data_IF_779989998597
#
_entry.id   IF_779989998597
#
_cell.length_a   1.000
_cell.length_b   1.000
_cell.length_c   1.000
_cell.angle_alpha   90.00
_cell.angle_beta   90.00
_cell.angle_gamma   90.00
#
_symmetry.space_group_name_H-M   'P 1'
#
loop_
_entity.id
_entity.type
_entity.pdbx_description
1 polymer ?
#
# COMPACT_ATOMS: atom_id res chain seq x y z
N UNK A 1 -23.91 -28.75 -10.59
CA UNK A 1 -23.47 -27.25 -10.00
C UNK A 1 -22.56 -27.49 -9.29
N UNK A 2 -22.38 -28.14 -7.87
CA UNK A 2 -21.13 -28.25 -7.15
C UNK A 2 -19.51 -28.60 -7.89
N UNK A 3 -19.51 -29.46 -8.93
CA UNK A 3 -18.71 -29.68 -9.85
C UNK A 3 -17.70 -28.43 -10.81
N UNK A 4 -18.61 -27.43 -10.91
CA UNK A 4 -18.18 -26.08 -11.11
C UNK A 4 -17.21 -25.29 -10.20
N UNK A 5 -18.12 -24.82 -9.29
CA UNK A 5 -17.26 -24.23 -8.01
C UNK A 5 -15.72 -25.23 -7.45
N UNK A 6 -15.77 -26.07 -7.36
CA UNK A 6 -14.59 -27.15 -7.14
C UNK A 6 -13.21 -26.83 -7.98
N UNK A 7 -14.01 -26.68 -9.07
CA UNK A 7 -12.46 -26.66 -10.14
C UNK A 7 -12.48 -25.23 -10.42
N UNK A 8 -13.15 -24.35 -10.02
CA UNK A 8 -12.51 -22.77 -9.92
C UNK A 8 -12.02 -22.97 -8.39
N UNK A 9 -11.81 -23.40 -7.71
CA UNK A 9 -10.91 -23.24 -6.30
C UNK A 9 -9.86 -23.57 -6.49
N UNK A 10 -9.76 -25.16 -7.53
CA UNK A 10 -8.44 -25.57 -8.05
C UNK A 10 -7.98 -24.77 -8.59
N UNK A 11 -8.68 -24.07 -9.82
CA UNK A 11 -7.77 -23.26 -11.04
C UNK A 11 -7.03 -22.19 -10.00
N UNK A 12 -7.92 -21.32 -9.05
CA UNK A 12 -7.38 -19.91 -8.37
C UNK A 12 -6.14 -20.65 -7.16
N UNK A 13 -6.32 -21.91 -6.73
CA UNK A 13 -5.33 -22.46 -5.79
C UNK A 13 -3.76 -22.33 -6.67
N UNK A 14 -4.21 -23.28 -7.91
CA UNK A 14 -3.17 -23.47 -8.63
C UNK A 14 -2.35 -21.94 -9.41
N UNK A 15 -3.29 -21.18 -9.86
CA UNK A 15 -2.66 -20.20 -10.00
C UNK A 15 -2.14 -19.07 -9.10
N UNK A 16 -2.36 -18.90 -7.75
CA UNK A 16 -1.98 -17.98 -6.67
C UNK A 16 -0.87 -19.08 -6.21
N UNK A 17 -0.76 -20.07 -6.24
CA UNK A 17 0.52 -21.25 -5.93
C UNK A 17 1.52 -20.95 -6.62
N UNK A 18 1.11 -20.52 -8.13
CA UNK A 18 2.32 -20.46 -9.31
C UNK A 18 2.94 -18.98 -9.13
N UNK A 19 2.04 -18.00 -9.01
CA UNK A 19 2.21 -16.74 -8.43
C UNK A 19 2.64 -16.55 -7.58
N UNK A 20 2.93 -17.40 -5.93
CA UNK A 20 3.72 -17.26 -5.28
C UNK A 20 5.19 -17.72 -5.42
N UNK A 21 5.73 -18.54 -6.23
CA UNK A 21 6.65 -18.74 -7.01
C UNK A 21 7.59 -17.90 -7.50
N UNK A 22 6.53 -17.43 -8.79
CA UNK A 22 7.08 -16.24 -9.60
C UNK A 22 7.51 -15.17 -8.57
N UNK A 23 6.96 -14.66 -7.67
CA UNK A 23 7.16 -13.60 -6.63
C UNK A 23 8.41 -13.87 -5.82
N UNK A 24 8.51 -15.27 -5.48
CA UNK A 24 9.66 -15.70 -4.53
C UNK A 24 11.10 -15.72 -5.31
N UNK A 25 10.84 -15.98 -6.78
CA UNK A 25 12.21 -16.23 -7.54
C UNK A 25 12.39 -14.65 -7.76
N UNK A 26 11.55 -14.37 -8.01
CA UNK A 26 11.89 -12.39 -8.18
C UNK A 26 12.29 -11.85 -7.36
N UNK A 27 12.28 -12.16 -5.99
CA UNK A 27 12.91 -11.59 -4.38
C UNK A 27 14.35 -12.31 -4.59
N UNK A 28 14.71 -14.14 -5.06
CA UNK A 28 15.56 -14.56 -4.63
C UNK A 28 16.78 -13.90 -5.45
N UNK A 29 16.18 -13.46 -7.15
CA UNK A 29 16.90 -12.58 -7.98
C UNK A 29 17.66 -11.56 -7.71
N UNK A 30 16.44 -10.73 -6.57
CA UNK A 30 17.05 -9.58 -6.48
C UNK A 30 17.82 -9.45 -5.72
N UNK A 31 17.77 -10.61 -4.19
CA UNK A 31 19.33 -10.21 -3.43
C UNK A 31 20.02 -10.52 -4.07
N UNK A 32 20.11 -11.85 -4.79
CA UNK A 32 21.70 -11.89 -5.50
C UNK A 32 22.37 -11.26 -6.35
N UNK A 33 22.06 -9.68 -6.70
CA UNK A 33 22.08 -8.98 -7.18
C UNK A 33 22.16 -8.98 -9.13
N UNK A 34 21.80 -10.09 -9.05
CA UNK A 34 21.75 -10.36 -11.02
C UNK A 34 21.82 -9.08 -11.82
N UNK A 35 21.54 -8.16 -11.20
CA UNK A 35 20.78 -6.81 -11.47
C UNK A 35 21.90 -5.61 -11.83
N UNK A 36 22.95 -5.35 -11.21
CA UNK A 36 23.94 -4.63 -11.00
C UNK A 36 24.86 -5.24 -12.80
N UNK A 37 24.38 -3.97 -13.67
CA UNK A 37 25.12 -4.30 -14.86
C UNK A 37 26.59 -4.85 -15.29
N UNK A 38 26.47 -6.11 -15.03
CA UNK A 38 27.66 -7.15 -15.29
C UNK A 38 27.66 -7.45 -16.60
N UNK A 39 28.82 -7.56 -17.22
CA UNK A 39 28.59 -7.75 -18.65
C UNK A 39 27.86 -9.49 -19.12
N UNK A 40 27.54 -10.42 -18.09
CA UNK A 40 26.54 -11.32 -18.29
C UNK A 40 25.92 -11.36 -17.65
N UNK A 41 24.41 -10.51 -18.12
CA UNK A 41 23.08 -10.76 -17.54
C UNK A 41 22.25 -12.09 -18.10
N UNK A 42 22.06 -12.90 -17.54
CA UNK A 42 21.58 -14.10 -18.03
C UNK A 42 20.02 -13.31 -18.35
N UNK A 43 19.29 -13.67 -19.80
CA UNK A 43 18.31 -12.86 -20.73
C UNK A 43 16.91 -12.96 -19.96
N UNK A 44 16.60 -14.08 -18.95
CA UNK A 44 16.01 -14.45 -18.27
C UNK A 44 15.31 -14.24 -17.14
N UNK A 45 16.48 -13.38 -16.24
CA UNK A 45 15.89 -12.87 -15.16
C UNK A 45 15.20 -11.69 -15.44
N UNK A 46 15.61 -10.85 -16.24
CA UNK A 46 14.98 -9.46 -16.72
C UNK A 46 13.53 -9.59 -17.42
N UNK A 47 13.36 -10.93 -17.81
CA UNK A 47 12.34 -11.20 -18.47
C UNK A 47 11.07 -11.83 -17.36
N UNK A 48 11.64 -12.62 -15.76
CA UNK A 48 11.18 -13.10 -15.02
C UNK A 48 10.51 -11.86 -14.44
N UNK A 49 11.18 -10.81 -14.31
CA UNK A 49 10.83 -9.53 -13.73
C UNK A 49 9.89 -8.50 -14.06
N UNK A 50 10.05 -8.54 -15.63
CA UNK A 50 9.33 -7.80 -16.87
C UNK A 50 7.47 -8.20 -16.78
N UNK A 51 7.54 -9.38 -16.20
CA UNK A 51 6.75 -10.60 -16.24
C UNK A 51 5.78 -10.69 -14.74
N UNK A 52 6.49 -10.41 -13.90
CA UNK A 52 6.29 -10.06 -12.73
C UNK A 52 5.68 -8.31 -12.45
N UNK A 53 6.05 -7.92 -13.01
CA UNK A 53 5.76 -6.19 -13.22
C UNK A 53 4.59 -6.03 -13.66
N UNK A 54 4.81 -6.58 -14.82
CA UNK A 54 3.88 -6.04 -15.99
C UNK A 54 2.80 -6.70 -16.02
N UNK A 55 2.59 -7.86 -15.64
CA UNK A 55 1.68 -8.55 -16.03
C UNK A 55 0.89 -9.63 -14.57
N UNK A 56 2.02 -10.25 -13.60
CA UNK A 56 1.36 -10.76 -12.68
C UNK A 56 0.73 -9.54 -11.56
N UNK A 57 2.20 -8.64 -11.49
CA UNK A 57 1.14 -7.46 -10.43
C UNK A 57 -0.68 -7.17 -10.72
N UNK A 58 -0.44 -6.55 -11.87
CA UNK A 58 -1.73 -5.61 -11.98
C UNK A 58 -2.74 -6.60 -12.53
N UNK A 59 -2.47 -8.01 -12.79
CA UNK A 59 -3.66 -9.12 -12.38
C UNK A 59 -4.25 -9.83 -10.82
N UNK A 60 -2.59 -9.78 -10.31
CA UNK A 60 -3.20 -9.81 -8.44
C UNK A 60 -3.99 -8.86 -7.82
N UNK A 61 -3.31 -7.60 -8.40
CA UNK A 61 -4.11 -5.89 -7.54
C UNK A 61 -5.49 -6.02 -8.08
N UNK A 62 -5.82 -6.80 -9.38
CA UNK A 62 -7.33 -6.65 -9.96
C UNK A 62 -8.11 -7.64 -9.48
N UNK A 63 -7.94 -8.70 -9.11
CA UNK A 63 -7.65 -9.97 -8.69
C UNK A 63 -8.55 -10.16 -6.85
N UNK A 64 -7.64 -9.68 -6.20
CA UNK A 64 -7.81 -9.37 -4.61
C UNK A 64 -8.49 -8.20 -4.58
N UNK A 65 -8.63 -7.01 -5.39
CA UNK A 65 -9.45 -5.43 -5.15
C UNK A 65 -10.65 -6.30 -5.82
N UNK A 66 -11.01 -7.23 -7.05
CA UNK A 66 -12.67 -7.35 -6.94
C UNK A 66 -12.73 -8.40 -5.81
N UNK A 67 -12.44 -9.54 -5.61
CA UNK A 67 -12.55 -10.15 -3.99
C UNK A 67 -12.97 -9.59 -2.62
N UNK A 68 -11.99 -8.01 -2.31
CA UNK A 68 -12.09 -7.31 -1.26
C UNK A 68 -13.74 -6.47 -1.59
N UNK A 69 -13.80 -5.85 -2.81
CA UNK A 69 -14.91 -4.99 -2.76
C UNK A 69 -16.59 -5.95 -2.76
N UNK A 70 -16.23 -7.48 -3.56
CA UNK A 70 -17.65 -8.37 -3.19
C UNK A 70 -17.30 -9.31 -1.99
N UNK A 71 -16.57 -8.93 -1.15
CA UNK A 71 -16.16 -9.87 0.30
C UNK A 71 -16.00 -11.32 -0.43
N UNK A 72 -15.55 -11.93 -1.10
CA UNK A 72 -15.72 -13.52 -1.67
C UNK A 72 -14.54 -13.90 -0.91
N UNK A 73 -13.79 -13.14 -0.03
CA UNK A 73 -12.10 -13.83 0.93
C UNK A 73 -12.95 -14.67 1.25
N UNK A 74 -13.66 -14.73 2.13
CA UNK A 74 -14.40 -15.66 3.16
C UNK A 74 -14.63 -16.93 2.46
N UNK A 75 -15.44 -16.91 1.17
CA UNK A 75 -15.55 -17.91 0.66
C UNK A 75 -14.36 -18.84 -0.61
N UNK A 76 -13.71 -18.39 -1.08
CA UNK A 76 -12.68 -18.57 -1.65
C UNK A 76 -10.93 -18.55 -1.27
N UNK A 77 -10.88 -17.81 -0.45
CA UNK A 77 -9.41 -17.67 0.22
C UNK A 77 -9.71 -18.44 1.51
N UNK A 78 -9.86 -20.00 1.31
CA UNK A 78 -10.05 -20.58 2.19
C UNK A 78 -9.04 -21.99 2.48
N UNK A 79 -8.77 -22.89 3.30
CA UNK A 79 -7.65 -23.96 3.78
C UNK A 79 -6.57 -23.09 2.89
N UNK A 80 -5.98 -24.42 2.17
CA UNK A 80 -4.90 -24.32 1.33
C UNK A 80 -4.49 -22.98 0.37
N UNK A 81 -5.48 -22.59 -0.39
CA UNK A 81 -5.49 -21.22 -0.78
C UNK A 81 -4.89 -20.15 0.17
N UNK A 82 -5.22 -20.25 1.12
CA UNK A 82 -4.26 -19.48 2.48
C UNK A 82 -2.89 -19.39 2.70
N UNK A 83 -2.50 -20.83 1.91
CA UNK A 83 -0.66 -20.89 2.38
C UNK A 83 -0.05 -20.35 1.04
N UNK A 84 -0.61 -20.41 0.17
CA UNK A 84 -0.43 -19.51 -1.46
C UNK A 84 -0.59 -17.96 -1.35
N UNK A 85 -1.35 -17.92 -0.67
CA UNK A 85 -1.57 -16.14 -0.07
C UNK A 85 -0.53 -15.65 1.29
N UNK A 86 -0.67 -16.36 1.93
CA UNK A 86 0.86 -15.77 2.77
C UNK A 86 2.13 -16.14 2.42
N UNK A 87 2.57 -16.56 1.49
CA UNK A 87 3.97 -17.18 0.50
C UNK A 87 3.70 -15.55 -0.48
N UNK A 88 2.89 -15.08 -0.84
CA UNK A 88 2.19 -14.15 -1.57
C UNK A 88 2.55 -12.40 -1.00
N UNK A 89 2.49 -12.79 -0.06
CA UNK A 89 2.28 -11.38 1.17
C UNK A 89 3.19 -11.85 2.27
N UNK A 90 3.88 -12.78 2.16
CA UNK A 90 5.50 -12.56 2.77
C UNK A 90 6.43 -11.75 1.45
N UNK A 91 6.51 -12.13 0.41
CA UNK A 91 7.09 -11.88 -0.85
C UNK A 91 6.60 -10.12 -1.08
N UNK A 92 5.61 -10.07 -1.11
CA UNK A 92 4.92 -8.49 -1.97
C UNK A 92 5.51 -7.60 -0.50
N UNK A 93 5.45 -7.64 0.70
CA UNK A 93 5.82 -7.03 1.94
C UNK A 93 7.49 -6.66 1.68
N UNK A 94 8.38 -7.74 1.19
CA UNK A 94 9.52 -7.79 0.99
C UNK A 94 10.30 -7.57 0.22
N UNK A 95 9.39 -7.50 -1.10
CA UNK A 95 9.78 -6.96 -2.31
C UNK A 95 9.72 -5.73 -1.63
N UNK A 96 8.32 -4.77 -1.54
CA UNK A 96 7.80 -3.76 -1.72
C UNK A 96 8.80 -2.71 -0.41
N UNK A 97 9.29 -3.35 0.77
CA UNK A 97 9.97 -2.60 1.88
C UNK A 97 11.85 -2.80 1.33
N UNK A 98 12.05 -3.85 0.37
CA UNK A 98 13.30 -3.71 -0.27
C UNK A 98 13.76 -2.35 -0.92
N UNK A 99 15.20 -2.30 -0.70
CA UNK A 99 15.97 -0.66 -0.99
C UNK A 99 16.58 -0.98 -2.38
N UNK A 100 16.42 -2.12 -3.12
CA UNK A 100 17.08 -2.27 -4.17
C UNK A 100 16.94 -1.00 -5.78
N UNK A 101 17.07 -0.89 -6.50
CA UNK A 101 17.01 0.26 -7.20
C UNK A 101 15.79 0.07 -8.42
N UNK A 102 15.69 -1.91 -8.41
CA UNK A 102 14.96 -2.00 -9.47
C UNK A 102 13.26 -1.95 -8.25
N UNK A 103 13.05 -2.12 -7.15
CA UNK A 103 12.11 -1.97 -6.54
C UNK A 103 11.43 -0.68 -6.35
N UNK A 104 12.64 0.67 -6.55
CA UNK A 104 12.15 2.20 -6.04
C UNK A 104 11.44 2.11 -7.46
N UNK A 105 11.04 1.92 -8.19
CA UNK A 105 10.44 2.18 -9.83
C UNK A 105 8.89 1.32 -9.50
N UNK A 106 9.03 0.63 -9.18
CA UNK A 106 8.28 -0.52 -8.72
C UNK A 106 6.84 -0.50 -8.09
N UNK A 107 7.66 0.11 -6.41
CA UNK A 107 7.03 0.10 -4.82
C UNK A 107 5.61 0.46 -5.44
N UNK A 108 5.47 1.25 -5.71
CA UNK A 108 3.80 1.79 -5.77
C UNK A 108 2.77 0.72 -6.41
N UNK A 109 3.27 0.01 -7.30
CA UNK A 109 2.46 -0.91 -8.09
C UNK A 109 2.52 -2.56 -6.81
N UNK A 110 3.62 -3.04 -6.04
CA UNK A 110 3.72 -3.66 -5.16
C UNK A 110 3.20 -3.20 -3.52
N UNK A 111 2.92 -1.76 -3.42
CA UNK A 111 2.28 -1.35 -2.70
C UNK A 111 0.87 -1.54 -2.67
N UNK A 112 0.54 -1.12 -4.09
CA UNK A 112 -0.99 -1.39 -4.56
C UNK A 112 -1.57 -2.99 -4.32
N UNK A 113 -0.99 -4.13 -4.82
CA UNK A 113 -0.91 -5.07 -4.57
C UNK A 113 -1.35 -5.45 -3.73
N UNK A 114 -0.25 -5.29 -2.56
CA UNK A 114 -0.48 -5.16 -1.19
C UNK A 114 -1.44 -4.77 -0.22
N UNK A 115 -2.00 -3.84 -1.10
CA UNK A 115 -3.73 -3.06 -0.23
C UNK A 115 -4.48 -3.62 -0.67
N UNK A 116 -4.40 -4.34 -1.78
CA UNK A 116 -5.84 -5.07 -2.36
C UNK A 116 -5.95 -6.46 -1.44
N UNK A 117 -4.81 -6.82 -1.61
CA UNK A 117 -4.72 -8.09 -0.68
C UNK A 117 -5.44 -7.63 0.36
N UNK A 118 -4.52 -6.62 1.24
CA UNK A 118 -4.91 -6.79 2.75
C UNK A 118 -6.70 -6.63 2.67
N UNK A 119 -7.00 -5.85 2.03
CA UNK A 119 -8.54 -5.39 1.85
C UNK A 119 -9.06 -6.80 1.07
N UNK A 120 -8.52 -8.08 0.82
CA UNK A 120 -9.09 -9.03 0.60
C UNK A 120 -9.13 -10.43 1.33
N UNK A 121 -8.30 -10.40 2.70
CA UNK A 121 -7.61 -11.66 3.13
C UNK A 121 -8.75 -11.45 3.90
N UNK A 122 -8.90 -12.59 4.64
CA UNK A 122 -10.19 -13.14 5.71
C UNK A 122 -9.37 -13.69 6.49
N UNK A 123 -8.05 -13.45 6.87
CA UNK A 123 -7.35 -13.43 8.30
C UNK A 123 -6.53 -12.47 8.84
N UNK A 124 -6.65 -12.13 10.04
CA UNK A 124 -6.05 -10.83 10.23
C UNK A 124 -5.08 -10.81 10.60
N UNK A 125 -3.71 -10.82 9.70
CA UNK A 125 -2.24 -11.15 9.58
C UNK A 125 -1.71 -9.85 10.64
N UNK A 126 -1.91 -8.95 10.60
CA UNK A 126 -1.80 -8.05 11.54
C UNK A 126 -1.54 -7.84 13.00
N UNK A 127 -2.60 -8.92 13.11
CA UNK A 127 -2.49 -9.02 14.65
C UNK A 127 -3.39 -10.39 14.83
N UNK A 128 -1.93 -11.53 15.00
CA UNK A 128 -1.60 -12.88 15.05
C UNK A 128 -1.68 -13.45 16.37
N UNK A 129 -1.79 -12.48 17.12
CA UNK A 129 -2.45 -12.89 18.86
C UNK A 129 -3.92 -13.17 19.10
N UNK A 130 -4.82 -12.66 18.20
CA UNK A 130 -6.23 -12.36 17.96
C UNK A 130 -6.66 -13.81 16.71
N UNK A 131 -6.09 -14.56 15.87
CA UNK A 131 -5.94 -15.36 15.59
C UNK A 131 -6.70 -16.77 16.03
N UNK A 132 -6.93 -16.94 17.05
CA UNK A 132 -7.29 -17.87 18.06
C UNK A 132 -9.04 -17.46 18.00
N UNK A 133 -9.61 -16.09 17.60
CA UNK A 133 -11.07 -16.10 17.07
C UNK A 133 -10.85 -15.95 15.77
N UNK A 134 -10.01 -16.45 15.23
CA UNK A 134 -10.69 -16.50 13.64
C UNK A 134 -11.14 -17.70 12.74
N UNK A 135 -12.24 -17.75 12.54
CA UNK A 135 -13.12 -19.02 12.34
C UNK A 135 -12.40 -19.76 10.48
N UNK A 136 -12.41 -18.24 9.74
CA UNK A 136 -11.64 -18.58 8.65
C UNK A 136 -10.44 -19.00 8.36
N UNK A 137 -9.68 -18.54 9.55
CA UNK A 137 -7.60 -19.07 9.81
C UNK A 137 -7.71 -20.48 9.70
N UNK A 138 -6.49 -21.15 8.45
CA UNK A 138 -6.03 -22.23 8.36
C UNK A 138 -5.49 -22.88 9.72
N UNK A 139 -5.08 -22.72 10.81
CA UNK A 139 -4.69 -22.40 12.07
C UNK A 139 -5.89 -23.06 12.91
N UNK A 140 -7.10 -22.81 12.61
CA UNK A 140 -8.32 -23.09 13.39
C UNK A 140 -8.95 -24.52 12.74
N UNK A 141 -8.90 -23.79 11.35
CA UNK A 141 -9.80 -25.30 10.63
C UNK A 141 -8.81 -26.90 9.99
N UNK A 142 -7.79 -26.55 10.21
CA UNK A 142 -6.75 -27.38 9.88
C UNK A 142 -6.17 -28.29 11.55
N UNK A 143 -6.07 -29.27 11.32
CA UNK A 143 -5.31 -30.24 12.57
C UNK A 143 -3.35 -29.72 12.22
N UNK A 144 -2.90 -29.87 13.23
CA UNK A 144 -1.47 -29.61 13.31
C UNK A 144 -0.82 -30.68 12.06
N UNK A 145 -1.29 -32.02 12.06
CA UNK A 145 -0.88 -33.14 11.10
C UNK A 145 -0.77 -32.19 9.37
N UNK A 146 -2.14 -31.96 9.28
CA UNK A 146 -2.22 -30.89 7.83
C UNK A 146 -1.67 -30.06 7.53
N UNK A 147 -1.40 -29.19 8.90
CA UNK A 147 -0.46 -28.17 8.66
C UNK A 147 0.97 -28.04 8.70
N UNK A 148 1.34 -29.44 9.14
CA UNK A 148 3.02 -29.89 8.53
C UNK A 148 2.98 -30.63 7.41
N UNK A 149 1.99 -30.76 6.74
CA UNK A 149 1.77 -31.26 5.29
C UNK A 149 1.68 -30.47 4.68
N UNK A 150 2.06 -28.98 4.78
CA UNK A 150 1.62 -27.75 3.75
C UNK A 150 2.66 -27.40 4.13
N UNK A 151 4.10 -27.72 4.80
CA UNK A 151 5.35 -26.44 5.63
C UNK A 151 4.78 -25.84 6.01
N UNK A 152 3.57 -25.34 6.86
CA UNK A 152 3.34 -24.81 7.81
C UNK A 152 3.45 -24.64 9.07
N UNK A 153 4.18 -23.31 9.74
CA UNK A 153 4.74 -23.48 10.99
C UNK A 153 3.60 -23.61 11.97
N UNK A 154 4.42 -24.05 13.24
CA UNK A 154 3.59 -24.34 14.61
C UNK A 154 2.33 -23.12 15.11
N UNK A 155 3.17 -22.00 15.01
CA UNK A 155 2.43 -20.72 15.37
C UNK A 155 1.98 -19.99 14.33
N UNK A 156 0.96 -19.39 14.24
CA UNK A 156 0.73 -18.14 12.89
C UNK A 156 1.81 -16.74 12.80
N UNK A 157 2.90 -16.41 14.28
CA UNK A 157 3.41 -15.50 14.01
C UNK A 157 4.46 -16.24 13.30
N UNK A 158 5.12 -17.26 13.19
CA UNK A 158 5.92 -17.61 12.31
C UNK A 158 5.72 -18.16 10.93
N UNK A 159 4.83 -17.62 10.57
CA UNK A 159 4.42 -17.74 8.92
C UNK A 159 4.95 -16.23 8.13
N UNK A 160 4.79 -15.35 9.02
CA UNK A 160 5.39 -14.10 8.65
C UNK A 160 5.99 -13.08 9.31
N UNK A 161 7.26 -13.55 9.56
CA UNK A 161 8.23 -13.30 10.47
C UNK A 161 8.94 -11.50 10.21
N UNK A 162 8.53 -11.51 8.89
CA UNK A 162 9.25 -10.18 8.12
C UNK A 162 8.44 -9.08 8.37
N UNK A 163 6.94 -9.53 8.63
CA UNK A 163 6.12 -8.35 8.86
C UNK A 163 5.33 -8.09 10.17
N UNK A 164 5.52 -6.47 10.47
CA UNK A 164 5.83 -6.34 11.79
C UNK A 164 3.89 -6.32 12.16
N UNK A 165 3.80 -5.71 13.48
CA UNK A 165 2.88 -5.94 14.22
C UNK A 165 1.75 -4.62 13.82
N UNK A 166 0.52 -4.80 13.89
CA UNK A 166 -0.17 -3.35 13.53
C UNK A 166 0.44 -2.25 14.49
N UNK A 167 0.40 -2.98 15.76
CA UNK A 167 0.96 -1.68 16.39
C UNK A 167 2.82 -0.95 16.37
N UNK A 168 3.45 -1.97 15.73
CA UNK A 168 4.86 -1.33 15.57
C UNK A 168 4.65 -0.48 13.98
N UNK A 169 3.30 -0.89 12.86
CA UNK A 169 3.68 -0.15 11.97
C UNK A 169 3.09 1.42 12.55
N UNK A 170 1.75 1.19 13.10
CA UNK A 170 1.14 2.67 13.48
C UNK A 170 2.20 3.31 14.09
N UNK A 171 3.32 3.02 15.11
CA UNK A 171 4.33 3.66 15.56
C UNK A 171 5.46 4.10 14.51
N UNK A 172 5.87 3.46 13.70
CA UNK A 172 6.59 3.97 12.47
C UNK A 172 6.25 5.02 11.74
N UNK A 173 4.46 4.99 11.74
CA UNK A 173 3.32 6.29 11.06
C UNK A 173 3.71 7.62 11.72
N UNK A 174 3.14 7.48 13.13
CA UNK A 174 3.40 8.52 14.39
C UNK A 174 4.61 8.96 13.47
N UNK A 175 5.44 8.44 14.15
CA UNK A 175 7.79 9.03 14.46
C UNK A 175 7.83 9.66 13.18
N UNK A 176 6.90 9.16 11.80
CA UNK A 176 7.25 9.60 10.04
C UNK A 176 6.23 11.09 10.14
N UNK A 177 4.99 11.32 10.79
CA UNK A 177 4.00 11.81 10.95
C UNK A 177 5.11 13.10 11.92
N UNK A 178 5.61 12.77 12.98
CA UNK A 178 6.08 13.60 13.74
C UNK A 178 7.37 14.46 13.89
N UNK A 179 8.25 13.27 13.26
CA UNK A 179 10.03 13.86 12.47
C UNK A 179 9.58 14.93 11.48
N UNK A 180 8.31 15.43 10.88
CA UNK A 180 8.65 16.35 9.57
C UNK A 180 9.32 15.73 8.38
N UNK A 181 9.90 14.32 8.40
CA UNK A 181 10.52 13.72 7.23
C UNK A 181 10.16 14.00 6.12
N UNK A 182 10.95 14.33 5.05
CA UNK A 182 10.70 14.36 3.60
C UNK A 182 10.37 13.31 3.06
N UNK A 183 9.19 12.75 1.91
CA UNK A 183 8.84 11.69 1.44
C UNK A 183 9.76 11.09 0.71
N UNK A 184 10.97 11.23 0.28
CA UNK A 184 12.30 10.75 -0.58
C UNK A 184 13.31 10.31 0.66
N UNK A 185 12.99 10.27 2.06
CA UNK A 185 13.50 8.86 3.02
C UNK A 185 13.02 8.53 3.42
N UNK A 186 11.68 7.92 2.87
CA UNK A 186 11.00 7.12 3.51
C UNK A 186 9.82 6.46 2.61
N UNK A 187 9.65 6.27 1.46
CA UNK A 187 9.32 5.87 0.08
C UNK A 187 8.38 4.02 0.18
N UNK A 188 8.98 3.22 1.29
CA UNK A 188 8.46 2.28 1.74
C UNK A 188 7.43 2.58 2.35
N UNK A 189 7.47 3.97 3.66
CA UNK A 189 5.48 3.71 4.05
C UNK A 189 5.40 4.58 3.78
N UNK A 190 5.29 5.30 2.21
CA UNK A 190 4.07 6.07 1.99
C UNK A 190 3.50 5.23 0.72
N UNK A 191 4.01 4.69 0.23
CA UNK A 191 3.96 3.52 -1.13
C UNK A 191 3.73 2.14 -0.94
N UNK A 192 3.75 1.68 0.41
CA UNK A 192 3.38 0.06 0.70
C UNK A 192 2.51 -0.15 1.88
N UNK A 193 3.38 0.54 3.34
CA UNK A 193 2.56 0.09 4.71
C UNK A 193 1.23 1.15 4.76
N UNK A 194 1.80 2.44 4.50
CA UNK A 194 0.11 3.20 4.43
C UNK A 194 -0.76 2.76 3.68
N UNK A 195 -1.06 2.19 2.26
CA UNK A 195 -1.46 2.07 1.40
C UNK A 195 -2.56 0.32 1.93
N UNK A 196 -1.41 -0.44 2.30
CA UNK A 196 -2.10 -1.62 2.65
C UNK A 196 -2.60 -1.23 4.54
N UNK A 197 -1.78 -0.55 5.09
CA UNK A 197 -3.03 -0.07 6.39
C UNK A 197 -4.34 0.45 6.43
N UNK A 198 -4.43 1.52 5.41
CA UNK A 198 -5.58 2.14 5.01
C UNK A 198 -6.63 0.85 4.83
N UNK A 199 -6.35 -0.07 4.01
CA UNK A 199 -7.04 -0.78 3.09
C UNK A 199 -7.26 -2.08 4.69
N UNK A 200 -6.44 -2.82 4.73
CA UNK A 200 -6.09 -3.43 6.34
C UNK A 200 -7.21 -3.04 7.00
N UNK A 201 -7.15 -1.78 7.88
CA UNK A 201 -7.78 -1.25 8.71
C UNK A 201 -9.24 -1.27 8.55
N UNK A 202 -9.69 -0.46 7.38
CA UNK A 202 -11.21 -0.62 6.46
C UNK A 202 -12.09 -1.69 6.75
N UNK A 203 -11.39 -2.87 6.46
CA UNK A 203 -11.58 -4.34 6.35
C UNK A 203 -12.27 -4.10 7.65
N UNK A 204 -11.43 -4.49 8.63
CA UNK A 204 -10.80 -5.06 9.74
C UNK A 204 -11.89 -4.65 11.23
N UNK A 205 -12.20 -2.80 10.73
CA UNK A 205 -12.66 -2.19 11.41
C UNK A 205 -14.27 -2.46 11.52
N UNK A 206 -14.74 -3.48 10.46
CA UNK A 206 -16.07 -3.61 10.26
C UNK A 206 -16.57 -4.83 11.30
N UNK A 207 -15.07 -5.43 11.66
CA UNK A 207 -15.25 -7.03 12.23
C UNK A 207 -14.52 -6.21 13.72
N UNK A 208 -13.98 -5.54 13.73
CA UNK A 208 -13.55 -4.90 15.23
C UNK A 208 -15.31 -4.79 16.54
N UNK A 209 -14.39 -5.01 17.47
CA UNK A 209 -15.40 -4.84 18.90
C UNK A 209 -16.58 -3.56 18.96
N UNK A 210 -16.08 -2.29 18.99
CA UNK A 210 -17.40 -1.37 18.16
C UNK A 210 -18.52 -1.58 17.36
N UNK A 211 -18.17 -2.87 16.12
CA UNK A 211 -19.05 -3.10 15.31
C UNK A 211 -19.91 -4.30 15.57
N UNK A 212 -19.49 -4.93 17.21
CA UNK A 212 -19.68 -6.50 17.36
C UNK A 212 -19.48 -6.02 19.01
N UNK A 213 -21.06 -5.22 19.60
CA UNK A 213 -20.40 -5.56 21.04
C UNK A 213 -21.28 -6.58 21.73
N UNK A 214 -22.01 -7.25 20.91
CA UNK A 214 -22.26 -9.24 21.71
C UNK A 214 -20.88 -9.50 22.19
N UNK A 215 -19.76 -9.79 21.01
CA UNK A 215 -18.75 -10.71 20.62
C UNK A 215 -17.49 -9.45 20.93
N UNK A 216 -17.30 -8.75 21.38
CA UNK A 216 -16.01 -8.11 21.89
C UNK A 216 -15.06 -8.69 22.19
N UNK A 217 -15.04 -9.68 23.83
CA UNK A 217 -14.12 -10.65 23.43
C UNK A 217 -13.50 -11.91 22.99
N UNK A 218 -14.12 -11.98 21.72
CA UNK A 218 -14.25 -12.56 20.71
C UNK A 218 -13.87 -12.54 19.13
N UNK A 219 -13.64 -11.28 19.12
CA UNK A 219 -13.57 -10.50 18.14
C UNK A 219 -11.80 -11.14 17.58
N UNK A 220 -12.08 -11.01 16.33
CA UNK A 220 -10.98 -11.40 15.78
C UNK A 220 -10.05 -10.32 15.46
N UNK A 221 -9.88 -9.24 15.44
CA UNK A 221 -9.25 -7.91 15.57
C UNK A 221 -9.48 -6.65 16.54
N UNK A 222 -8.65 -6.33 17.26
CA UNK A 222 -9.10 -4.87 18.41
C UNK A 222 -9.14 -3.55 17.44
N UNK A 223 -9.17 -3.51 16.90
CA UNK A 223 -9.37 -2.98 15.41
C UNK A 223 -10.56 -1.10 16.20
N UNK A 224 -10.43 -0.16 16.44
CA UNK A 224 -11.61 0.39 17.12
C UNK A 224 -11.47 2.18 16.15
N UNK A 225 -12.34 2.81 16.42
CA UNK A 225 -12.23 4.23 15.57
C UNK A 225 -11.33 5.10 16.20
N UNK A 226 -10.85 5.20 17.20
CA UNK A 226 -9.21 5.62 17.30
C UNK A 226 -8.27 5.20 16.84
N UNK A 227 -8.05 3.55 16.35
CA UNK A 227 -7.01 3.35 15.47
C UNK A 227 -6.80 4.40 13.98
N UNK A 228 -8.18 4.39 13.68
CA UNK A 228 -8.82 4.97 12.49
C UNK A 228 -8.38 6.72 12.57
N UNK A 229 -9.00 6.83 13.59
CA UNK A 229 -8.73 8.72 13.65
C UNK A 229 -6.62 8.49 13.81
N UNK A 230 -6.31 7.84 14.27
CA UNK A 230 -4.89 8.13 14.84
C UNK A 230 -4.11 8.11 13.05
N UNK A 231 -4.45 7.13 12.16
CA UNK A 231 -4.02 6.93 10.93
C UNK A 231 -4.11 7.64 10.44
N UNK A 232 -5.55 8.32 10.28
CA UNK A 232 -5.84 9.72 8.72
C UNK A 232 -5.59 10.87 9.53
N UNK A 233 -5.14 10.92 10.58
CA UNK A 233 -4.73 12.38 11.08
C UNK A 233 -2.98 12.52 11.12
N UNK A 234 -2.23 11.22 10.90
CA UNK A 234 -1.31 11.26 10.50
C UNK A 234 -0.82 11.75 8.92
N UNK A 235 -1.87 10.46 8.15
CA UNK A 235 -1.96 11.12 6.72
C UNK A 235 -1.99 12.63 6.36
N UNK A 236 -2.74 13.56 6.96
CA UNK A 236 -3.27 14.41 7.10
C UNK A 236 -2.35 15.64 7.92
N UNK A 237 -1.49 14.94 8.61
CA UNK A 237 -0.18 15.53 9.08
C UNK A 237 1.08 15.51 8.01
N UNK A 238 0.89 14.71 7.47
CA UNK A 238 2.16 14.39 6.56
C UNK A 238 2.07 15.24 5.60
N UNK A 239 0.77 15.39 4.94
CA UNK A 239 0.07 16.25 3.64
C UNK A 239 0.74 17.34 4.45
N UNK A 240 0.13 17.82 5.19
CA UNK A 240 0.35 19.03 6.12
C UNK A 240 2.17 19.68 5.42
N UNK A 241 2.51 18.87 6.35
CA UNK A 241 3.90 19.52 6.36
C UNK A 241 4.75 19.41 5.29
N UNK A 242 4.17 18.55 4.12
CA UNK A 242 4.63 18.18 2.58
C UNK A 242 4.30 19.38 1.59
N UNK A 243 3.00 20.31 2.40
CA UNK A 243 2.23 21.24 1.18
C UNK A 243 3.25 22.27 0.73
N UNK A 244 3.38 22.40 -0.93
CA UNK A 244 4.02 23.14 -1.17
C UNK A 244 5.39 22.83 -2.01
N UNK A 245 5.68 21.38 -1.71
CA UNK A 245 6.66 20.30 -2.66
C UNK A 245 5.96 20.09 -4.03
N UNK A 246 7.55 20.47 -5.16
CA UNK A 246 6.67 20.28 -6.28
C UNK A 246 6.81 19.24 -6.81
N UNK A 247 7.46 18.03 -6.32
CA UNK A 247 6.75 16.36 -6.83
C UNK A 247 5.73 15.97 -5.90
N UNK A 248 4.35 16.21 -6.27
CA UNK A 248 3.28 16.08 -5.41
C UNK A 248 2.30 14.29 -5.89
N UNK A 249 2.98 13.80 -6.91
CA UNK A 249 2.45 12.95 -7.25
C UNK A 249 1.97 11.82 -6.48
N UNK A 250 2.53 11.64 -5.16
CA UNK A 250 2.18 10.72 -3.73
C UNK A 250 1.13 11.49 -3.19
N UNK A 251 1.32 12.83 -2.78
CA UNK A 251 0.23 13.39 -2.10
C UNK A 251 -1.43 13.29 -2.72
N UNK A 252 -1.37 12.93 -4.13
CA UNK A 252 -2.98 12.57 -4.80
C UNK A 252 -2.78 10.88 -4.44
N UNK A 253 -2.11 9.82 -4.33
CA UNK A 253 -2.17 8.95 -3.92
C UNK A 253 -2.60 8.49 -2.49
N UNK A 254 -1.86 9.17 -1.40
CA UNK A 254 -2.33 9.27 -0.35
C UNK A 254 -4.03 9.60 0.40
N UNK A 255 -4.37 10.85 -0.74
CA UNK A 255 -5.66 10.78 -0.76
C UNK A 255 -6.67 9.42 -1.11
N UNK A 256 -5.86 8.98 -2.46
CA UNK A 256 -7.34 7.93 -2.94
C UNK A 256 -6.76 6.95 -1.73
N UNK A 257 -6.18 6.47 -0.87
CA UNK A 257 -5.33 5.36 -0.07
C UNK A 257 -6.43 5.86 0.82
N UNK A 258 -6.84 7.08 1.50
CA UNK A 258 -7.02 7.69 2.95
C UNK A 258 -8.99 7.18 2.16
N UNK A 259 -9.04 7.47 1.18
CA UNK A 259 -10.80 7.17 0.90
C UNK A 259 -11.86 5.88 1.80
N UNK A 260 -11.24 4.76 1.76
CA UNK A 260 -11.77 3.79 2.42
C UNK A 260 -11.48 4.02 3.98
N UNK A 261 -11.12 4.90 4.31
CA UNK A 261 -10.95 4.87 6.01
C UNK A 261 -11.84 6.57 6.63
N UNK A 262 -12.26 7.39 5.65
CA UNK A 262 -12.11 9.06 6.07
C UNK A 262 -13.93 8.60 6.47
N UNK A 263 -14.77 7.34 5.88
CA UNK A 263 -15.96 7.60 6.42
C UNK A 263 -16.18 6.81 8.06
N UNK A 264 -14.92 6.11 8.45
CA UNK A 264 -14.54 5.51 9.27
C UNK A 264 -14.19 6.37 10.73
N UNK A 265 -14.02 7.57 10.55
CA UNK A 265 -13.30 8.38 11.23
C UNK A 265 -14.44 9.53 12.41
N UNK A 266 -13.79 9.88 13.56
CA UNK A 266 -14.46 10.81 14.07
C UNK A 266 -14.65 12.06 13.99
N UNK A 267 -15.82 12.99 14.24
CA UNK A 267 -15.65 13.81 13.26
C UNK A 267 -14.61 15.39 14.13
N UNK A 268 -14.02 14.61 15.11
CA UNK A 268 -12.78 15.78 15.76
C UNK A 268 -11.77 16.20 14.43
N UNK A 269 -11.47 15.16 13.88
CA UNK A 269 -10.81 15.64 12.76
C UNK A 269 -11.12 16.86 11.81
N UNK A 270 -11.86 16.92 11.83
CA UNK A 270 -12.23 17.77 10.77
C UNK A 270 -11.95 19.55 11.45
N UNK A 271 -11.60 19.84 12.77
CA UNK A 271 -11.65 20.72 12.96
C UNK A 271 -10.32 20.80 13.95
N UNK A 272 -9.63 19.92 14.06
CA UNK A 272 -8.05 19.38 14.57
C UNK A 272 -7.13 19.45 13.34
N UNK A 273 -7.46 18.67 11.97
CA UNK A 273 -6.27 18.41 11.03
C UNK A 273 -6.71 18.87 9.74
N UNK A 274 -8.11 18.78 9.55
CA UNK A 274 -8.61 19.40 8.14
C UNK A 274 -8.37 20.93 7.98
N UNK A 275 -9.06 22.01 9.15
CA UNK A 275 -9.42 23.49 8.64
C UNK A 275 -8.01 23.75 8.96
N UNK A 276 -6.66 23.45 9.91
CA UNK A 276 -5.52 23.89 9.41
C UNK A 276 -4.94 23.76 8.60
N UNK A 277 -5.12 22.78 7.62
CA UNK A 277 -4.82 22.09 6.37
C UNK A 277 -5.23 22.99 5.07
N UNK A 278 -6.85 22.96 5.27
CA UNK A 278 -7.26 23.96 4.32
C UNK A 278 -6.65 25.50 4.73
N UNK A 279 -6.21 26.31 5.65
CA UNK A 279 -5.78 27.39 6.06
C UNK A 279 -4.42 27.57 5.57
N UNK A 280 -3.21 26.59 5.71
CA UNK A 280 -1.84 26.62 4.93
C UNK A 280 -2.53 26.25 3.70
N UNK A 281 -3.30 25.55 2.80
CA UNK A 281 -3.47 25.52 1.38
C UNK A 281 -3.39 26.99 0.87
N UNK A 282 -4.97 27.30 1.44
CA UNK A 282 -5.28 28.58 0.89
C UNK A 282 -4.46 29.96 0.72
N UNK A 283 -3.37 29.62 1.95
CA UNK A 283 -1.95 30.71 2.02
C UNK A 283 -1.22 30.36 0.88
N UNK A 284 -0.77 29.36 0.68
CA UNK A 284 0.46 29.08 -0.17
C UNK A 284 -0.41 28.91 -1.40
N UNK A 285 -1.65 28.78 -1.95
CA UNK A 285 -2.65 29.35 -3.24
C UNK A 285 -2.25 30.94 -3.39
N UNK A 286 -2.78 31.41 -2.45
CA UNK A 286 -2.94 32.73 -2.39
C UNK A 286 -0.71 33.41 -2.70
N UNK A 287 -0.23 32.59 -2.24
CA UNK A 287 1.35 33.13 -2.65
C UNK A 287 1.58 32.77 -4.09
N UNK A 288 1.10 31.24 -4.36
CA UNK A 288 1.65 30.99 -5.77
C UNK A 288 1.13 31.71 -6.66
N UNK A 289 -0.27 31.79 -6.80
CA UNK A 289 -1.55 33.15 -7.44
C UNK A 289 -0.27 34.67 -7.99
N UNK A 290 0.19 35.23 -5.95
CA UNK A 290 1.23 36.30 -6.77
C UNK A 290 2.62 36.63 -7.00
N UNK A 291 3.16 35.01 -6.98
CA UNK A 291 4.26 34.47 -7.86
C UNK A 291 4.20 34.43 -9.35
N UNK A 292 3.34 33.76 -9.75
CA UNK A 292 2.69 33.74 -11.25
C UNK A 292 2.34 35.26 -11.89
N UNK A 293 1.30 35.92 -11.09
CA UNK A 293 1.02 37.53 -11.76
C UNK A 293 2.47 38.05 -11.45
N UNK A 294 3.78 38.25 -10.52
CA UNK A 294 4.73 38.61 -10.93
C UNK A 294 5.70 38.00 -11.81
N UNK A 295 5.88 36.48 -12.43
CA UNK A 295 6.25 36.42 -13.21
C UNK A 295 5.52 36.64 -14.74
N UNK A 296 4.28 36.79 -14.67
CA UNK A 296 3.84 37.17 -15.97
C UNK A 296 4.22 38.60 -16.37
N UNK A 297 3.81 39.16 -15.60
CA UNK A 297 4.86 40.49 -15.27
C UNK A 297 6.66 40.73 -16.07
N UNK A 298 7.02 40.42 -15.67
CA UNK A 298 8.46 39.92 -15.93
C UNK A 298 9.04 39.22 -16.99
N UNK A 299 8.36 38.50 -17.67
CA UNK A 299 8.15 37.89 -18.63
C UNK A 299 7.91 38.44 -19.98
N UNK A 300 6.35 39.38 -19.72
CA UNK A 300 5.98 40.92 -20.40
C UNK A 300 7.36 41.77 -20.64
N UNK A 301 7.91 42.45 -19.59
CA UNK A 301 9.00 43.24 -19.82
C UNK A 301 10.07 42.54 -20.56
N UNK A 302 10.44 41.13 -20.27
CA UNK A 302 11.56 40.95 -21.26
C UNK A 302 11.17 40.62 -22.96
N UNK A 303 9.91 40.13 -22.77
CA UNK A 303 9.12 40.02 -24.26
C UNK A 303 9.29 41.85 -24.90
N UNK A 304 8.92 42.44 -24.25
CA UNK A 304 8.61 44.37 -24.98
C UNK A 304 10.33 44.65 -25.03
N UNK A 305 11.07 44.57 -24.11
CA UNK A 305 12.60 44.80 -24.39
C UNK A 305 13.29 43.73 -25.56
N UNK A 306 12.80 42.14 -25.85
CA UNK A 306 13.23 41.75 -26.59
C UNK A 306 12.80 42.29 -28.21
N UNK A 307 11.44 42.84 -28.07
CA UNK A 307 11.15 43.55 -28.97
C UNK A 307 11.78 44.79 -29.57
N UNK A 308 11.65 45.76 -28.43
CA UNK A 308 12.65 46.84 -28.74
C UNK A 308 14.01 47.03 -29.09
N UNK A 309 14.71 45.94 -28.90
CA UNK A 309 15.98 45.02 -29.90
C UNK A 309 15.81 44.95 -30.70
N UNK A 310 14.75 43.90 -31.30
CA UNK A 310 14.80 43.55 -33.18
C UNK A 310 14.13 44.78 -33.53
N UNK A 311 13.40 45.95 -33.08
CA UNK A 311 13.36 46.52 -34.14
C UNK A 311 14.48 48.15 -34.33
N UNK A 312 15.21 47.95 -32.84
CA UNK A 312 16.20 48.73 -33.37
C UNK A 312 17.47 48.34 -34.39
N UNK A 313 17.22 47.05 -34.07
CA UNK A 313 18.45 45.86 -35.17
C UNK A 313 17.77 46.45 -36.86
N UNK A 314 16.57 46.25 -36.97
CA UNK A 314 15.80 46.36 -38.46
C UNK A 314 16.02 47.69 -39.19
N UNK A 315 16.47 48.83 -38.07
CA UNK A 315 16.51 50.21 -38.67
C UNK A 315 17.76 50.97 -39.11
N UNK A 316 18.93 49.83 -38.27
CA UNK A 316 20.28 50.10 -38.39
C UNK A 316 20.81 49.19 -39.99
N UNK A 317 19.72 48.14 -40.16
CA UNK A 317 20.33 47.59 -41.81
C UNK A 317 19.28 48.44 -43.08
#
# INVERSE_FOLDING_TARGET
MKTGLESVKSALRAFLDNAAEDLEKTMENLKQGQFTHTRNQPKGVTQIINYTTVALLPMLSSLFEHIGQHQFGEDLILEDVQVSCYRILTSLYALGTSKSIYVERQRSALGECLAAFAGAFPVAFLETHLDKHNIYSIYNTKSSRERAALNLPTNVEDVCPNIPSLEKLMEEIVDLAESGIRYTQMPHVMEVILPMLCSYMSRWWEHGPENNPGRAEMCCTALNSEHMNTLLGNILKIIYNNLGIDEGAWMKRLAVFSQPIINKVKPQLLKTHFLPLMEKLKKKAAMNFKREEQNFVVQNEINNMSFLIMDTKSKMS
#
